data_IF_358687768772
#
_entry.id   IF_358687768772
#
_cell.length_a   1.000
_cell.length_b   1.000
_cell.length_c   1.000
_cell.angle_alpha   90.00
_cell.angle_beta   90.00
_cell.angle_gamma   90.00
#
_symmetry.space_group_name_H-M   'P 1'
#
loop_
_entity.id
_entity.type
_entity.pdbx_description
1 polymer ?
#
# COMPACT_ATOMS: atom_id res chain seq x y z
N UNK A 1 39.18 8.08 -40.28
CA UNK A 1 39.08 8.34 -38.78
C UNK A 1 38.50 9.77 -38.52
N UNK A 2 38.54 11.05 -38.94
CA UNK A 2 38.32 12.10 -37.90
C UNK A 2 36.99 12.44 -38.48
N UNK A 3 36.36 12.25 -39.82
CA UNK A 3 35.07 11.96 -40.02
C UNK A 3 34.07 11.46 -38.84
N UNK A 4 34.31 9.74 -38.00
CA UNK A 4 33.77 9.52 -37.49
C UNK A 4 34.21 9.62 -35.66
N UNK A 5 34.58 10.57 -35.76
CA UNK A 5 35.20 11.70 -34.76
C UNK A 5 34.41 12.54 -34.41
N UNK A 6 34.14 13.81 -35.46
CA UNK A 6 33.47 14.76 -35.71
C UNK A 6 31.71 14.33 -35.22
N UNK A 7 31.48 13.18 -36.31
CA UNK A 7 30.06 12.63 -36.18
C UNK A 7 29.96 12.50 -34.81
N UNK A 8 30.55 11.57 -33.75
CA UNK A 8 30.63 10.83 -32.55
C UNK A 8 30.05 12.29 -31.52
N UNK A 9 31.62 13.33 -31.75
CA UNK A 9 31.43 14.43 -31.10
C UNK A 9 30.05 15.52 -30.75
N UNK A 10 29.52 15.23 -32.19
CA UNK A 10 28.33 15.90 -32.51
C UNK A 10 27.14 15.04 -32.28
N UNK A 11 27.04 13.86 -31.98
CA UNK A 11 25.77 13.13 -31.76
C UNK A 11 25.92 13.60 -29.92
N UNK A 12 27.28 13.83 -29.27
CA UNK A 12 27.26 13.40 -28.00
C UNK A 12 26.85 15.09 -27.60
N UNK A 13 27.26 15.78 -28.18
CA UNK A 13 26.69 17.73 -28.31
C UNK A 13 25.04 17.56 -27.93
N UNK A 14 24.71 16.93 -29.10
CA UNK A 14 23.01 16.60 -29.24
C UNK A 14 22.12 16.00 -28.11
N UNK A 15 23.01 14.73 -27.98
CA UNK A 15 22.68 14.25 -26.28
C UNK A 15 22.64 15.00 -25.17
N UNK A 16 24.04 15.87 -25.04
CA UNK A 16 23.72 16.51 -23.92
C UNK A 16 22.89 17.72 -24.36
N UNK A 17 22.47 17.96 -25.13
CA UNK A 17 21.87 19.36 -25.51
C UNK A 17 20.44 18.97 -25.25
N UNK A 18 19.88 17.93 -25.21
CA UNK A 18 18.27 17.47 -24.52
C UNK A 18 18.65 16.65 -23.37
N UNK A 19 19.60 17.14 -23.04
CA UNK A 19 19.45 16.40 -21.38
C UNK A 19 19.24 17.16 -20.37
N UNK A 20 19.54 18.58 -20.97
CA UNK A 20 19.73 19.98 -20.02
C UNK A 20 17.96 20.23 -20.36
N UNK A 21 17.44 20.28 -20.99
CA UNK A 21 15.74 20.55 -20.75
C UNK A 21 15.08 19.82 -19.50
N UNK A 22 15.59 17.85 -20.09
CA UNK A 22 15.06 16.88 -18.87
C UNK A 22 15.68 17.05 -17.56
N UNK A 23 16.67 17.88 -17.03
CA UNK A 23 16.99 17.82 -15.91
C UNK A 23 16.83 19.25 -15.45
N UNK A 24 16.70 19.67 -16.20
CA UNK A 24 15.64 21.60 -16.14
C UNK A 24 14.68 21.46 -15.57
N UNK A 25 13.89 20.67 -16.53
CA UNK A 25 12.44 19.74 -15.69
C UNK A 25 12.32 19.32 -14.79
N UNK A 26 12.94 18.30 -14.27
CA UNK A 26 13.25 17.50 -12.76
C UNK A 26 13.81 18.48 -11.69
N UNK A 27 14.45 19.03 -11.73
CA UNK A 27 14.97 20.24 -10.90
C UNK A 27 13.43 21.68 -10.56
N UNK A 28 12.83 21.90 -11.71
CA UNK A 28 11.91 22.64 -11.56
C UNK A 28 11.11 21.69 -10.76
N UNK A 29 10.32 20.56 -10.81
CA UNK A 29 9.24 20.03 -9.93
C UNK A 29 9.99 19.72 -8.92
N UNK A 30 11.14 19.47 -8.71
CA UNK A 30 12.12 19.33 -7.14
C UNK A 30 11.74 20.41 -6.36
N UNK A 31 12.09 21.54 -7.19
CA UNK A 31 12.19 23.21 -6.50
C UNK A 31 10.78 23.19 -6.00
N UNK A 32 9.46 23.33 -6.71
CA UNK A 32 7.77 23.32 -6.96
C UNK A 32 7.69 22.33 -5.63
N UNK A 33 7.89 21.38 -5.39
CA UNK A 33 7.60 20.32 -4.66
C UNK A 33 8.37 20.71 -3.32
N UNK A 34 9.18 21.05 -3.43
CA UNK A 34 9.66 21.33 -1.85
C UNK A 34 9.59 22.85 -1.45
N UNK A 35 9.29 23.79 -2.08
CA UNK A 35 8.60 24.67 -1.69
C UNK A 35 7.01 24.58 -1.05
N UNK A 36 6.40 23.85 -2.03
CA UNK A 36 4.96 23.30 -1.26
C UNK A 36 5.15 22.73 -0.03
N UNK A 37 6.02 21.42 0.03
CA UNK A 37 6.36 20.81 1.57
C UNK A 37 6.76 22.05 2.51
N UNK A 38 7.23 22.57 2.21
CA UNK A 38 8.15 24.10 3.03
C UNK A 38 6.84 24.50 3.80
N UNK A 39 5.63 25.12 2.41
CA UNK A 39 4.37 25.76 3.48
C UNK A 39 3.46 24.91 4.00
N UNK A 40 3.47 23.48 3.61
CA UNK A 40 2.61 22.18 3.89
C UNK A 40 2.84 22.34 5.25
N UNK A 41 4.37 22.03 5.83
CA UNK A 41 4.73 21.55 6.81
C UNK A 41 5.06 22.80 8.19
N UNK A 42 4.88 24.26 7.33
CA UNK A 42 4.46 25.14 8.44
C UNK A 42 3.19 25.22 8.97
N UNK A 43 2.35 25.01 7.69
CA UNK A 43 0.84 25.17 8.25
C UNK A 43 0.63 23.97 8.89
N UNK A 44 1.06 22.86 9.22
CA UNK A 44 1.14 21.49 10.00
C UNK A 44 1.07 22.08 11.61
N UNK A 45 0.11 21.77 11.85
CA UNK A 45 0.10 21.59 13.58
C UNK A 45 0.42 20.24 14.45
N UNK A 46 0.95 20.34 15.59
CA UNK A 46 0.87 18.84 16.51
C UNK A 46 -0.81 19.10 17.57
N UNK A 47 -1.12 18.78 17.90
CA UNK A 47 -2.23 18.43 19.00
C UNK A 47 -2.03 17.32 19.82
N UNK A 48 -1.98 17.28 20.95
CA UNK A 48 -1.84 15.97 22.10
C UNK A 48 -3.34 16.00 22.35
N UNK A 49 -3.67 14.35 22.13
CA UNK A 49 -4.61 14.13 23.31
C UNK A 49 -4.59 13.63 24.52
N UNK A 50 -5.15 14.05 25.16
CA UNK A 50 -5.01 13.52 27.08
C UNK A 50 -6.36 13.06 26.81
N UNK A 51 -6.18 11.32 27.21
CA UNK A 51 -7.12 10.62 27.02
C UNK A 51 -7.56 10.87 28.95
N UNK A 52 -9.04 10.76 28.94
CA UNK A 52 -9.58 10.06 30.15
C UNK A 52 -9.21 8.84 30.94
N UNK A 53 -9.58 8.84 32.24
CA UNK A 53 -9.11 7.70 33.13
C UNK A 53 -9.48 6.29 31.97
N UNK A 54 -10.77 6.22 31.81
CA UNK A 54 -11.58 5.42 31.44
C UNK A 54 -12.22 5.30 30.42
N UNK A 55 -12.00 4.67 29.29
CA UNK A 55 -12.53 4.97 27.74
C UNK A 55 -13.42 3.38 27.62
N UNK A 56 -14.97 3.13 27.48
CA UNK A 56 -15.61 1.95 27.26
C UNK A 56 -16.15 2.11 25.42
N UNK A 57 -15.08 2.73 24.83
CA UNK A 57 -16.01 2.86 23.43
C UNK A 57 -15.31 1.71 22.42
N UNK A 58 -15.71 0.65 22.04
CA UNK A 58 -15.95 -0.32 20.94
C UNK A 58 -14.41 0.32 20.05
N UNK A 59 -13.20 -0.21 19.49
CA UNK A 59 -12.52 0.43 18.18
C UNK A 59 -13.44 1.33 17.55
N UNK A 60 -14.71 0.61 16.95
CA UNK A 60 -15.63 1.33 15.63
C UNK A 60 -15.37 2.97 16.06
N UNK A 61 -15.51 3.51 17.05
CA UNK A 61 -15.73 4.56 17.37
C UNK A 61 -14.38 5.16 17.01
N UNK A 62 -13.09 4.92 17.46
CA UNK A 62 -11.98 5.46 16.09
C UNK A 62 -11.97 5.89 15.08
N UNK A 63 -12.41 4.26 14.44
CA UNK A 63 -13.06 4.26 12.80
C UNK A 63 -13.01 5.44 12.37
N UNK A 64 -14.47 5.81 12.63
CA UNK A 64 -15.13 7.06 13.14
C UNK A 64 -14.72 8.06 13.09
N UNK A 65 -13.72 8.31 14.06
CA UNK A 65 -13.56 9.52 14.61
C UNK A 65 -11.92 9.54 13.63
N UNK A 66 -11.15 8.44 12.63
CA UNK A 66 -9.82 8.91 12.16
C UNK A 66 -10.12 9.26 10.95
N UNK A 67 -11.97 8.65 10.57
CA UNK A 67 -12.27 9.04 9.02
C UNK A 67 -11.80 10.41 8.19
N UNK A 68 -11.82 11.54 9.58
CA UNK A 68 -11.60 12.92 8.96
C UNK A 68 -10.20 12.95 8.34
N UNK A 69 -9.61 11.98 9.36
CA UNK A 69 -8.19 12.72 8.38
C UNK A 69 -7.97 11.99 7.03
N UNK A 70 -9.02 11.60 6.54
CA UNK A 70 -9.24 11.05 4.93
C UNK A 70 -9.57 11.76 4.21
N UNK A 71 -9.85 13.18 4.78
CA UNK A 71 -10.43 14.07 4.04
C UNK A 71 -9.95 15.40 3.54
N UNK A 72 -8.56 15.16 3.06
CA UNK A 72 -7.55 16.27 3.19
C UNK A 72 -7.59 16.99 1.99
N UNK A 73 -8.56 16.66 0.87
CA UNK A 73 -8.89 17.96 0.26
C UNK A 73 -7.94 17.20 -1.26
N UNK A 74 -8.11 17.08 -2.29
CA UNK A 74 -8.10 16.14 -3.55
C UNK A 74 -6.88 17.34 -4.16
N UNK A 75 -5.14 16.79 -4.59
CA UNK A 75 -4.11 17.65 -5.23
C UNK A 75 -5.18 18.17 -6.78
N UNK A 76 -4.73 19.30 -6.78
CA UNK A 76 -4.72 20.17 -8.09
C UNK A 76 -4.95 19.74 -9.38
N UNK A 77 -5.45 20.37 -10.20
CA UNK A 77 -5.27 19.89 -11.89
C UNK A 77 -3.69 20.63 -12.10
N UNK A 78 -3.58 19.95 -13.40
CA UNK A 78 -2.19 19.38 -14.31
C UNK A 78 -1.76 21.22 -13.73
N UNK A 79 -2.19 22.05 -13.78
CA UNK A 79 -1.71 23.40 -13.59
C UNK A 79 -1.19 23.38 -11.63
N UNK A 80 -1.82 23.41 -11.38
CA UNK A 80 -1.39 23.04 -9.62
C UNK A 80 -0.14 22.47 -9.24
N UNK A 81 -0.24 21.06 -10.08
CA UNK A 81 1.08 20.18 -9.72
C UNK A 81 1.91 20.41 -10.26
N UNK A 82 2.19 21.31 -11.75
CA UNK A 82 3.44 21.08 -12.49
C UNK A 82 4.10 23.04 -12.02
N UNK A 83 3.14 24.18 -11.54
CA UNK A 83 3.47 25.38 -11.11
C UNK A 83 3.83 25.44 -9.64
N UNK A 84 2.31 25.08 -9.30
CA UNK A 84 2.27 25.10 -7.73
C UNK A 84 3.08 24.20 -6.89
N UNK A 85 2.93 22.79 -7.51
CA UNK A 85 3.87 21.47 -6.77
C UNK A 85 2.98 21.16 -5.44
N UNK A 86 1.39 21.22 -6.15
CA UNK A 86 0.41 20.90 -5.03
C UNK A 86 0.97 19.15 -4.75
N UNK A 87 1.36 18.63 -3.70
CA UNK A 87 1.31 17.22 -3.30
C UNK A 87 0.29 17.01 -2.00
N UNK A 88 -0.52 15.63 -2.14
CA UNK A 88 -1.70 15.16 -1.25
C UNK A 88 -0.92 15.50 -0.04
N UNK A 89 -1.63 15.48 0.58
CA UNK A 89 -1.28 16.34 2.22
C UNK A 89 -1.73 14.90 2.78
N UNK A 90 -0.95 15.04 3.78
CA UNK A 90 -1.07 13.69 5.21
C UNK A 90 -1.02 14.31 6.40
N UNK A 91 -1.59 13.53 7.01
CA UNK A 91 -1.13 13.66 8.52
C UNK A 91 -0.82 12.28 9.56
N UNK A 92 -0.76 12.78 10.34
CA UNK A 92 -0.06 11.66 11.48
C UNK A 92 -0.99 11.59 12.71
N UNK A 93 -0.71 10.23 13.11
CA UNK A 93 -1.17 9.23 14.16
C UNK A 93 -0.11 9.21 15.04
N UNK A 94 0.63 9.48 16.88
CA UNK A 94 1.45 9.31 17.04
C UNK A 94 1.80 9.17 18.50
N UNK A 95 2.28 8.34 18.61
CA UNK A 95 2.33 8.35 19.94
C UNK A 95 3.85 8.11 20.67
N UNK A 96 4.03 8.66 21.67
CA UNK A 96 5.85 9.24 22.24
C UNK A 96 5.38 8.61 23.34
N UNK A 97 6.69 8.47 23.65
CA UNK A 97 6.97 7.68 25.05
C UNK A 97 8.61 8.97 25.13
N UNK A 98 8.52 9.79 26.50
CA UNK A 98 9.26 10.71 26.30
C UNK A 98 10.12 10.80 28.09
N UNK A 99 10.89 9.60 28.38
CA UNK A 99 11.55 9.26 29.49
C UNK A 99 10.45 8.34 30.69
N UNK A 100 9.86 7.80 29.60
CA UNK A 100 8.94 6.86 30.63
C UNK A 100 7.30 7.20 30.02
N UNK A 101 7.17 8.56 29.94
CA UNK A 101 5.73 9.30 30.12
C UNK A 101 5.31 8.80 28.74
N UNK A 102 4.16 8.82 28.42
CA UNK A 102 3.21 8.16 27.15
C UNK A 102 2.71 9.39 26.67
N UNK A 103 2.51 9.78 25.53
CA UNK A 103 1.53 11.14 24.74
C UNK A 103 1.66 10.47 23.88
N UNK A 104 -0.01 11.16 23.10
CA UNK A 104 -0.86 10.78 22.22
C UNK A 104 -0.48 12.29 21.12
N UNK A 105 -0.32 12.13 19.85
CA UNK A 105 -0.21 13.29 19.29
C UNK A 105 -0.98 12.87 18.27
N UNK A 106 -1.90 13.81 17.20
CA UNK A 106 -2.47 14.11 16.07
C UNK A 106 -1.76 15.27 15.17
N UNK A 107 -1.26 15.07 14.00
CA UNK A 107 -0.23 16.16 13.15
C UNK A 107 -1.11 16.45 12.13
N UNK A 108 -2.35 17.55 11.91
CA UNK A 108 -2.64 17.72 11.08
C UNK A 108 -2.07 19.18 10.39
N UNK A 109 -2.76 19.51 8.78
CA UNK A 109 -2.86 21.03 8.79
C UNK A 109 -4.24 21.73 9.32
N UNK A 110 -3.65 22.63 9.57
CA UNK A 110 -4.41 24.15 10.62
C UNK A 110 -5.88 23.77 10.17
N UNK A 111 -6.02 23.75 8.62
CA UNK A 111 -7.09 23.91 8.06
C UNK A 111 -8.07 22.79 8.68
N UNK A 112 -7.54 21.98 8.44
CA UNK A 112 -8.33 20.86 9.06
C UNK A 112 -8.47 20.63 10.82
N UNK A 113 -8.27 21.34 11.66
CA UNK A 113 -8.55 21.29 12.88
C UNK A 113 -9.94 21.36 13.42
N UNK A 114 -10.28 22.37 13.06
CA UNK A 114 -12.47 22.16 13.66
C UNK A 114 -12.74 21.05 13.02
N UNK A 115 -12.59 20.45 11.75
CA UNK A 115 -13.24 19.47 11.52
C UNK A 115 -12.25 17.90 12.11
N UNK A 116 -10.92 17.83 12.98
CA UNK A 116 -11.14 16.54 13.65
C UNK A 116 -11.07 16.97 14.77
N UNK A 117 -11.37 18.24 15.55
CA UNK A 117 -11.65 17.94 17.20
C UNK A 117 -13.11 17.94 16.83
N UNK A 118 -13.77 18.16 16.38
CA UNK A 118 -15.39 17.98 16.22
C UNK A 118 -15.61 16.22 16.37
N UNK A 119 -14.91 15.77 15.38
CA UNK A 119 -14.97 14.81 15.15
C UNK A 119 -14.63 13.67 16.14
N UNK A 120 -13.42 14.09 16.56
CA UNK A 120 -12.61 13.32 18.06
C UNK A 120 -13.71 13.36 19.34
N UNK A 121 -14.36 14.67 19.39
CA UNK A 121 -14.91 15.15 20.36
C UNK A 121 -16.47 14.34 20.11
N UNK A 122 -17.26 14.28 19.00
CA UNK A 122 -18.37 13.73 19.11
C UNK A 122 -18.36 11.78 19.44
N UNK A 123 -16.95 11.27 19.34
CA UNK A 123 -17.03 9.71 19.49
C UNK A 123 -16.55 9.58 21.06
N UNK A 124 -15.19 10.80 21.12
CA UNK A 124 -15.36 10.44 23.01
C UNK A 124 -15.01 12.41 23.14
N UNK A 125 -16.12 12.44 23.87
CA UNK A 125 -16.73 13.65 24.18
C UNK A 125 -15.31 14.40 25.80
N UNK A 126 -14.85 13.25 26.26
CA UNK A 126 -14.19 12.77 27.90
C UNK A 126 -12.55 13.33 27.42
N UNK A 127 -11.81 13.62 26.20
CA UNK A 127 -10.92 13.50 25.94
C UNK A 127 -10.41 15.12 26.12
N UNK A 128 -9.63 15.66 26.26
CA UNK A 128 -8.62 17.24 26.05
C UNK A 128 -8.30 17.51 24.70
N UNK A 129 -8.28 18.22 23.76
CA UNK A 129 -7.44 18.09 22.40
C UNK A 129 -6.45 19.72 23.11
N UNK A 130 -5.15 19.74 22.87
CA UNK A 130 -4.68 20.58 23.42
C UNK A 130 -3.76 20.41 22.00
N UNK A 131 -3.65 22.37 22.24
CA UNK A 131 -2.29 22.44 21.03
C UNK A 131 -0.95 22.36 21.59
N UNK A 132 0.47 21.50 21.13
CA UNK A 132 1.75 20.57 21.85
C UNK A 132 2.72 21.41 20.89
N UNK A 133 4.02 21.92 21.47
CA UNK A 133 5.26 22.03 20.71
C UNK A 133 5.67 20.33 20.32
N UNK A 134 6.37 20.65 19.31
CA UNK A 134 6.68 19.80 18.55
C UNK A 134 7.96 18.52 19.39
N UNK A 135 7.50 17.56 19.67
CA UNK A 135 8.48 17.33 20.79
C UNK A 135 9.54 16.36 20.31
N UNK A 136 9.60 16.64 19.13
CA UNK A 136 11.17 16.18 19.10
C UNK A 136 12.46 17.39 18.89
N UNK A 137 11.97 18.38 19.13
CA UNK A 137 13.12 19.68 19.69
C UNK A 137 13.18 19.21 21.00
N UNK A 138 13.11 18.59 21.65
CA UNK A 138 13.63 18.35 22.43
C UNK A 138 14.88 17.56 22.86
N UNK A 139 14.88 17.02 22.00
CA UNK A 139 16.53 16.46 21.36
C UNK A 139 16.92 17.05 20.63
N UNK A 140 18.21 16.93 20.91
CA UNK A 140 19.01 18.09 19.69
C UNK A 140 19.93 16.93 19.19
N UNK A 141 19.30 16.34 17.65
CA UNK A 141 19.89 15.45 17.11
C UNK A 141 20.96 15.70 15.74
N UNK A 142 22.20 15.46 16.20
CA UNK A 142 23.13 16.63 15.19
C UNK A 142 23.66 15.21 14.38
N UNK A 143 23.62 14.67 13.31
CA UNK A 143 24.35 13.87 12.49
C UNK A 143 25.73 13.30 12.47
N UNK A 144 26.44 14.96 12.96
CA UNK A 144 27.83 14.85 13.28
C UNK A 144 28.23 14.43 14.67
N UNK A 145 27.37 14.77 15.44
CA UNK A 145 27.55 14.58 16.98
C UNK A 145 27.38 13.19 17.42
N UNK A 146 28.10 12.21 17.90
CA UNK A 146 28.22 11.28 18.65
C UNK A 146 27.31 11.29 19.70
N UNK A 147 26.65 12.10 19.95
CA UNK A 147 26.06 12.57 21.32
C UNK A 147 24.98 11.21 21.18
N UNK A 148 24.06 11.75 20.36
CA UNK A 148 22.67 10.67 20.12
C UNK A 148 22.82 9.61 18.74
N UNK A 149 22.42 8.49 19.75
CA UNK A 149 22.41 7.21 18.72
C UNK A 149 20.84 6.49 18.39
N UNK A 150 20.23 6.40 17.68
CA UNK A 150 19.09 6.00 16.71
C UNK A 150 18.69 4.93 16.44
N UNK A 151 18.17 4.66 16.61
CA UNK A 151 17.32 2.85 15.91
C UNK A 151 16.23 3.56 14.96
N UNK A 152 15.95 3.19 13.78
CA UNK A 152 14.40 3.23 13.07
C UNK A 152 14.10 1.98 12.35
N UNK A 153 12.91 1.71 12.19
CA UNK A 153 12.48 0.41 11.22
C UNK A 153 10.98 1.10 10.81
N UNK A 154 10.22 0.45 10.28
CA UNK A 154 8.99 0.66 9.17
C UNK A 154 8.49 -0.98 8.71
N UNK A 155 7.60 -0.67 9.04
CA UNK A 155 6.66 -2.13 8.39
C UNK A 155 6.60 -2.30 7.55
N UNK A 156 6.63 -3.54 7.24
CA UNK A 156 6.58 -3.40 5.57
C UNK A 156 4.85 -4.86 5.61
N UNK A 157 4.25 -4.83 4.54
CA UNK A 157 3.68 -6.21 4.04
C UNK A 157 4.56 -7.32 3.96
N UNK A 158 4.35 -8.45 4.77
CA UNK A 158 5.35 -9.94 4.39
C UNK A 158 4.54 -10.82 3.25
N UNK A 159 3.06 -10.42 3.16
CA UNK A 159 2.22 -11.41 2.10
C UNK A 159 2.38 -11.08 0.56
N UNK A 160 2.70 -11.95 -0.20
CA UNK A 160 3.27 -11.60 -1.96
C UNK A 160 2.11 -12.50 -2.23
N UNK A 161 2.10 -12.45 -3.86
CA UNK A 161 1.65 -12.92 -4.73
C UNK A 161 1.96 -13.07 -5.81
N UNK A 162 1.52 -13.71 -6.80
CA UNK A 162 2.03 -14.50 -7.89
C UNK A 162 1.27 -14.16 -9.17
N UNK A 163 0.94 -12.91 -10.10
CA UNK A 163 0.63 -12.45 -11.12
C UNK A 163 1.12 -13.68 -12.07
N UNK A 164 -0.54 -13.92 -12.96
CA UNK A 164 -0.40 -14.98 -14.21
C UNK A 164 -0.78 -13.96 -15.39
N UNK A 165 0.05 -13.81 -16.61
CA UNK A 165 -0.32 -13.39 -17.41
C UNK A 165 -2.16 -13.79 -18.23
N UNK A 166 -2.71 -12.49 -18.19
CA UNK A 166 -4.39 -12.43 -18.24
C UNK A 166 -4.31 -13.18 -19.90
N UNK A 167 -3.70 -13.51 -21.03
CA UNK A 167 -3.94 -13.61 -21.51
C UNK A 167 -3.57 -15.27 -21.97
N UNK A 168 -2.19 -15.64 -21.29
CA UNK A 168 -1.53 -16.88 -21.44
C UNK A 168 -2.00 -18.01 -20.84
N UNK A 169 -2.29 -17.37 -18.74
CA UNK A 169 -2.36 -18.03 -18.32
C UNK A 169 -0.74 -18.56 -17.33
N UNK A 170 0.01 -18.38 -17.71
CA UNK A 170 1.44 -18.82 -17.60
C UNK A 170 1.74 -17.80 -16.51
N UNK A 171 2.60 -17.96 -15.49
CA UNK A 171 3.24 -17.73 -14.81
C UNK A 171 4.43 -16.87 -15.21
N UNK A 172 4.73 -15.74 -14.15
CA UNK A 172 6.15 -15.07 -14.73
C UNK A 172 7.61 -15.58 -14.01
N UNK A 173 7.98 -16.08 -14.65
CA UNK A 173 9.80 -16.01 -14.13
C UNK A 173 10.39 -14.27 -13.56
N UNK A 174 11.17 -14.78 -13.13
CA UNK A 174 11.77 -13.75 -12.64
C UNK A 174 12.91 -13.44 -13.37
N UNK A 175 13.76 -14.40 -14.20
CA UNK A 175 14.21 -14.12 -15.36
C UNK A 175 13.50 -13.98 -16.82
N UNK A 176 13.24 -12.99 -17.11
CA UNK A 176 12.00 -12.43 -17.98
C UNK A 176 12.30 -13.43 -19.14
N UNK A 177 11.15 -13.46 -19.59
CA UNK A 177 10.59 -14.14 -21.29
C UNK A 177 10.20 -15.86 -21.38
N UNK A 178 10.76 -16.55 -20.11
CA UNK A 178 10.66 -17.81 -19.99
C UNK A 178 9.56 -18.06 -18.28
N UNK A 179 9.22 -19.71 -19.03
CA UNK A 179 8.68 -20.25 -17.80
C UNK A 179 8.97 -20.45 -16.84
N UNK A 180 8.76 -19.94 -15.20
CA UNK A 180 9.67 -19.98 -14.28
C UNK A 180 10.38 -21.74 -13.97
N UNK A 181 11.24 -22.10 -14.15
CA UNK A 181 11.75 -23.47 -13.82
C UNK A 181 11.49 -23.97 -12.40
N UNK A 182 11.55 -23.52 -11.47
CA UNK A 182 11.39 -23.82 -10.15
C UNK A 182 10.80 -23.00 -9.01
N UNK A 183 9.83 -23.30 -8.19
CA UNK A 183 9.14 -22.02 -7.16
C UNK A 183 9.86 -20.87 -6.62
N UNK A 184 11.13 -21.24 -6.60
CA UNK A 184 12.18 -19.60 -6.16
C UNK A 184 12.52 -18.66 -7.38
N UNK A 185 12.13 -19.20 -8.75
CA UNK A 185 12.15 -18.48 -10.10
C UNK A 185 10.87 -17.71 -10.43
N UNK A 186 9.48 -18.03 -9.83
CA UNK A 186 8.46 -17.71 -10.00
C UNK A 186 8.76 -16.03 -9.26
N UNK A 187 7.91 -15.30 -10.45
CA UNK A 187 7.49 -13.40 -9.67
C UNK A 187 6.71 -13.65 -8.89
N UNK A 188 6.62 -12.63 -7.89
CA UNK A 188 6.27 -12.35 -6.90
C UNK A 188 5.97 -10.65 -7.06
N UNK A 189 4.32 -10.15 -6.17
CA UNK A 189 4.40 -8.99 -6.26
C UNK A 189 4.03 -8.66 -4.76
N UNK A 190 3.97 -7.51 -4.03
CA UNK A 190 3.37 -7.52 -2.71
C UNK A 190 1.44 -7.71 -2.73
N UNK A 191 1.42 -8.09 -1.90
CA UNK A 191 -0.32 -8.26 -1.97
C UNK A 191 -1.22 -7.57 -1.55
N UNK A 192 -0.72 -6.72 -1.29
CA UNK A 192 -0.99 -5.12 -0.71
C UNK A 192 -2.63 -5.29 -0.82
N UNK A 193 -3.53 -5.84 -1.70
CA UNK A 193 -5.22 -6.21 -1.72
C UNK A 193 -5.52 -7.05 -0.84
N UNK A 194 -4.85 -7.67 -0.01
CA UNK A 194 -5.25 -8.24 0.97
C UNK A 194 -5.34 -7.64 2.33
N UNK A 195 -6.48 -7.85 3.15
CA UNK A 195 -7.08 -7.08 4.07
C UNK A 195 -5.98 -8.02 5.70
N UNK A 196 -5.24 -6.95 5.95
CA UNK A 196 -4.82 -7.03 7.66
C UNK A 196 -6.07 -7.39 8.47
N UNK A 197 -5.59 -8.12 9.35
CA UNK A 197 -6.59 -8.29 10.38
C UNK A 197 -6.69 -7.21 11.44
N UNK A 198 -8.29 -7.08 11.39
CA UNK A 198 -8.79 -5.79 12.01
C UNK A 198 -9.76 -5.96 13.38
N UNK A 199 -10.40 -5.61 14.23
CA UNK A 199 -10.59 -5.59 15.59
C UNK A 199 -11.71 -6.47 15.42
N UNK A 200 -12.53 -6.57 14.10
CA UNK A 200 -13.64 -7.57 13.87
C UNK A 200 -13.29 -9.00 14.08
N UNK A 201 -12.13 -8.96 12.90
CA UNK A 201 -11.33 -10.45 13.08
C UNK A 201 -10.32 -10.81 14.91
N UNK A 202 -10.39 -9.66 15.90
CA UNK A 202 -9.92 -10.01 16.97
C UNK A 202 -11.43 -9.77 18.19
N UNK A 203 -12.47 -10.02 17.41
CA UNK A 203 -13.58 -10.07 18.33
C UNK A 203 -13.98 -9.21 19.32
N UNK A 204 -13.17 -8.07 18.96
CA UNK A 204 -13.53 -6.63 19.35
C UNK A 204 -14.96 -5.79 19.45
N UNK A 205 -15.47 -6.18 18.38
CA UNK A 205 -16.61 -5.43 17.60
C UNK A 205 -18.36 -5.96 18.81
N UNK A 206 -17.69 -7.25 19.58
CA UNK A 206 -19.28 -8.26 20.11
C UNK A 206 -19.03 -7.72 22.05
N UNK A 207 -17.57 -6.73 22.05
CA UNK A 207 -17.31 -6.16 23.19
C UNK A 207 -17.64 -7.35 24.43
N UNK A 208 -16.23 -8.35 24.07
CA UNK A 208 -16.23 -9.41 25.29
C UNK A 208 -15.69 -8.85 26.46
N UNK A 209 -16.41 -9.56 27.33
CA UNK A 209 -15.82 -9.40 28.85
C UNK A 209 -13.93 -9.23 29.35
N UNK A 210 -14.58 -7.96 29.81
CA UNK A 210 -12.49 -7.40 30.09
C UNK A 210 -11.25 -8.76 30.07
N UNK A 211 -12.00 -9.82 30.74
CA UNK A 211 -11.11 -11.16 30.52
C UNK A 211 -10.43 -11.74 29.51
N UNK A 212 -11.29 -11.65 28.46
CA UNK A 212 -10.48 -11.92 26.97
C UNK A 212 -10.71 -11.11 26.23
N UNK A 213 -10.41 -10.02 26.29
CA UNK A 213 -10.04 -8.77 26.01
C UNK A 213 -8.46 -8.76 25.85
N UNK A 214 -8.03 -9.11 25.09
CA UNK A 214 -6.12 -9.17 24.45
C UNK A 214 -6.26 -7.68 23.40
N UNK A 215 -5.90 -6.73 24.09
CA UNK A 215 -5.35 -5.40 23.25
C UNK A 215 -4.00 -5.67 22.65
N UNK A 216 -3.72 -5.47 21.30
CA UNK A 216 -2.51 -5.53 20.41
C UNK A 216 -1.76 -4.76 20.57
N UNK A 217 -2.20 -3.47 21.16
CA UNK A 217 -1.60 -2.61 21.81
C UNK A 217 -0.48 -2.39 22.85
N UNK A 218 -1.50 -3.23 23.52
CA UNK A 218 -0.69 -3.21 25.34
C UNK A 218 1.05 -3.79 25.39
N UNK A 219 1.34 -4.52 24.52
CA UNK A 219 2.95 -4.57 24.96
C UNK A 219 3.75 -3.58 24.21
N UNK A 220 3.17 -2.99 23.35
CA UNK A 220 3.75 -1.41 22.89
C UNK A 220 4.03 -0.81 23.87
N UNK A 221 2.55 -0.65 24.76
CA UNK A 221 2.94 0.76 25.84
C UNK A 221 3.06 0.31 27.06
N UNK A 222 2.90 -1.14 27.44
CA UNK A 222 3.76 -1.79 28.63
C UNK A 222 5.70 -1.41 28.52
N UNK A 223 6.50 -1.44 27.14
CA UNK A 223 7.56 -1.44 26.60
C UNK A 223 7.72 0.21 26.75
N UNK A 224 6.81 0.90 26.05
CA UNK A 224 6.98 2.55 26.15
C UNK A 224 7.05 2.92 27.01
N UNK A 225 6.46 2.51 28.31
CA UNK A 225 6.48 2.97 29.15
C UNK A 225 8.01 2.39 30.07
N UNK A 226 8.03 1.62 30.53
CA UNK A 226 9.39 0.79 30.67
C UNK A 226 10.43 1.60 30.50
N UNK A 227 10.98 2.55 29.65
CA UNK A 227 11.88 2.85 28.73
C UNK A 227 12.85 4.26 30.11
N UNK A 228 13.51 4.46 29.93
CA UNK A 228 13.87 5.18 31.42
C UNK A 228 14.26 6.73 30.79
N UNK A 229 14.89 7.40 31.87
CA UNK A 229 14.81 8.79 31.91
C UNK A 229 16.59 8.74 30.75
N UNK A 230 16.04 10.29 29.34
CA UNK A 230 16.20 10.21 28.61
C UNK A 230 16.67 9.76 27.50
N UNK A 231 15.66 8.56 27.52
CA UNK A 231 14.97 7.54 26.22
C UNK A 231 13.73 8.11 25.96
N UNK A 232 13.99 7.89 24.37
CA UNK A 232 12.37 8.60 23.81
C UNK A 232 12.21 7.43 22.63
N UNK A 233 11.03 7.00 22.84
CA UNK A 233 10.59 5.99 21.66
C UNK A 233 9.32 6.88 21.18
N UNK A 234 9.20 6.79 19.77
CA UNK A 234 8.11 7.03 19.12
C UNK A 234 7.72 6.41 17.87
N UNK A 235 6.60 5.92 17.96
CA UNK A 235 5.52 5.31 17.31
C UNK A 235 4.70 6.53 16.48
N UNK A 236 4.64 5.96 15.32
CA UNK A 236 3.84 6.83 13.86
C UNK A 236 2.90 6.33 12.99
N UNK A 237 1.69 7.18 12.76
CA UNK A 237 0.97 6.32 11.31
C UNK A 237 1.03 7.77 10.83
N UNK A 238 1.74 7.26 9.53
CA UNK A 238 1.60 8.29 8.55
C UNK A 238 0.27 7.94 7.47
N UNK A 239 -0.35 9.06 7.48
CA UNK A 239 -1.79 8.78 6.54
C UNK A 239 -1.93 9.76 5.50
N UNK A 240 -2.10 9.31 4.34
CA UNK A 240 -2.13 9.93 3.51
C UNK A 240 -3.57 9.48 2.46
N UNK A 241 -4.69 10.17 2.09
CA UNK A 241 -5.73 9.85 1.36
C UNK A 241 -5.62 9.28 -0.13
N UNK A 242 -6.71 9.16 -0.35
CA UNK A 242 -6.81 8.95 -1.95
C UNK A 242 -6.23 9.92 -2.68
N UNK A 243 -6.23 11.08 -2.65
CA UNK A 243 -5.96 12.19 -3.02
C UNK A 243 -5.92 12.13 -4.50
N UNK A 244 -6.95 12.92 -5.39
CA UNK A 244 -6.72 12.77 -6.82
C UNK A 244 -5.35 13.28 -7.34
N UNK A 245 -4.74 12.69 -7.74
CA UNK A 245 -3.46 13.31 -8.29
C UNK A 245 -3.36 12.99 -9.41
N UNK A 246 -3.09 14.31 -10.61
CA UNK A 246 -2.95 13.99 -12.24
C UNK A 246 -4.63 13.48 -12.71
N UNK A 247 -5.84 13.61 -12.32
CA UNK A 247 -6.87 13.28 -12.62
C UNK A 247 -7.64 11.68 -12.13
N UNK A 248 -6.44 11.42 -11.75
CA UNK A 248 -6.71 9.69 -11.24
C UNK A 248 -6.67 10.11 -9.47
N UNK A 249 -7.44 8.91 -8.96
CA UNK A 249 -7.54 8.99 -7.67
C UNK A 249 -6.42 7.86 -7.44
N UNK A 250 -5.29 8.00 -6.31
CA UNK A 250 -4.38 7.53 -5.86
C UNK A 250 -3.11 6.86 -7.63
N UNK A 251 -1.80 7.44 -7.03
CA UNK A 251 -1.01 6.92 -8.57
C UNK A 251 -0.54 5.49 -8.27
N UNK A 252 -0.15 4.88 -9.67
CA UNK A 252 0.00 3.64 -9.88
C UNK A 252 1.57 3.21 -9.18
N UNK A 253 1.39 2.89 -8.05
CA UNK A 253 2.24 2.63 -6.84
C UNK A 253 3.21 1.34 -7.19
N UNK A 254 2.57 0.36 -7.75
CA UNK A 254 3.08 -0.99 -7.76
C UNK A 254 3.87 -0.55 -9.28
N UNK A 255 4.89 -1.93 -9.45
CA UNK A 255 5.57 -2.03 -10.76
C UNK A 255 5.50 -3.70 -11.10
N UNK A 256 5.18 -4.13 -12.24
CA UNK A 256 5.13 -5.03 -12.87
C UNK A 256 6.82 -5.46 -13.59
N UNK A 257 7.72 -5.79 -12.48
CA UNK A 257 9.37 -5.64 -13.22
C UNK A 257 9.00 -6.46 -14.75
N UNK A 258 8.42 -7.41 -14.79
CA UNK A 258 8.04 -8.30 -16.22
C UNK A 258 7.43 -7.58 -17.45
N UNK A 259 6.54 -6.74 -17.45
CA UNK A 259 5.75 -6.25 -18.20
C UNK A 259 6.25 -4.67 -18.30
N UNK A 260 7.17 -4.28 -17.09
CA UNK A 260 7.17 -2.68 -16.76
C UNK A 260 6.28 -1.66 -16.79
N UNK A 261 4.65 -2.30 -16.25
CA UNK A 261 3.77 -1.68 -15.95
C UNK A 261 3.75 -1.15 -15.21
N UNK A 262 2.61 -0.05 -14.54
CA UNK A 262 2.79 0.36 -12.97
C UNK A 262 0.83 0.06 -13.16
N UNK A 263 0.54 -0.71 -11.81
CA UNK A 263 -0.67 -1.23 -11.64
C UNK A 263 -1.14 -0.55 -10.24
N UNK A 264 -2.60 0.19 -10.13
CA UNK A 264 -3.10 0.65 -9.12
C UNK A 264 -3.45 -0.57 -8.08
N UNK A 265 -3.66 -0.75 -6.77
CA UNK A 265 -4.03 -1.38 -6.11
C UNK A 265 -5.46 -2.11 -6.08
N UNK A 266 -5.74 -1.47 -6.88
CA UNK A 266 -7.84 -1.57 -7.51
C UNK A 266 -7.27 -2.58 -8.91
N UNK A 267 -6.64 -1.70 -9.57
CA UNK A 267 -6.36 -3.06 -10.69
C UNK A 267 -5.42 -4.56 -10.40
N UNK A 268 -4.74 -4.39 -9.50
CA UNK A 268 -3.86 -5.42 -8.68
C UNK A 268 -4.90 -6.34 -8.19
N UNK A 269 -5.82 -6.37 -7.35
CA UNK A 269 -6.32 -7.07 -7.07
C UNK A 269 -8.44 -7.19 -8.14
N UNK A 270 -8.70 -6.18 -8.85
CA UNK A 270 -9.12 -6.97 -9.99
C UNK A 270 -8.40 -8.39 -11.15
N UNK A 271 -7.03 -8.22 -10.81
CA UNK A 271 -6.13 -8.79 -11.53
C UNK A 271 -6.09 -10.63 -10.92
N UNK A 272 -6.15 -10.46 -9.45
CA UNK A 272 -5.96 -11.81 -8.00
C UNK A 272 -7.66 -12.15 -8.78
N UNK A 273 -8.38 -11.46 -8.47
CA UNK A 273 -10.20 -11.74 -8.33
C UNK A 273 -10.16 -12.51 -9.91
N UNK A 274 -10.08 -11.81 -10.63
CA UNK A 274 -9.99 -13.02 -12.11
C UNK A 274 -8.97 -14.32 -12.14
N UNK A 275 -7.71 -13.82 -11.69
CA UNK A 275 -7.09 -15.46 -11.63
C UNK A 275 -7.54 -16.74 -10.81
N UNK A 276 -8.38 -16.15 -9.71
CA UNK A 276 -9.30 -16.92 -8.69
C UNK A 276 -10.15 -17.30 -9.54
N UNK A 277 -11.24 -16.54 -10.57
CA UNK A 277 -12.39 -16.54 -11.08
C UNK A 277 -12.01 -17.93 -12.59
N UNK A 278 -11.07 -17.89 -12.83
CA UNK A 278 -9.95 -18.63 -13.94
C UNK A 278 -9.94 -20.02 -13.72
N UNK A 279 -10.55 -20.99 -14.17
CA UNK A 279 -10.81 -22.60 -14.34
C UNK A 279 -9.42 -22.85 -14.94
N UNK A 280 -9.40 -22.79 -15.88
CA UNK A 280 -8.51 -23.04 -17.46
C UNK A 280 -8.18 -21.77 -18.68
N UNK A 281 -7.12 -22.32 -18.92
CA UNK A 281 -7.40 -21.39 -20.37
C UNK A 281 -7.23 -22.29 -21.67
N UNK A 282 -8.16 -22.10 -22.53
CA UNK A 282 -8.46 -22.62 -24.07
C UNK A 282 -7.47 -22.55 -24.87
N UNK A 283 -6.65 -23.17 -25.49
CA UNK A 283 -5.90 -22.69 -26.54
C UNK A 283 -6.16 -23.00 -27.99
N UNK A 284 -5.56 -22.06 -28.52
CA UNK A 284 -6.37 -22.74 -29.97
C UNK A 284 -6.00 -23.88 -30.68
N UNK A 285 -6.67 -24.51 -31.40
CA UNK A 285 -6.56 -26.03 -31.56
C UNK A 285 -7.33 -26.79 -30.59
N UNK A 286 -7.52 -27.04 -29.30
CA UNK A 286 -7.88 -27.50 -28.15
C UNK A 286 -9.01 -27.99 -28.77
N UNK A 287 -9.77 -29.06 -28.51
CA UNK A 287 -11.39 -30.22 -28.88
C UNK A 287 -11.79 -29.15 -27.96
N UNK A 288 -13.18 -28.97 -28.87
CA UNK A 288 -14.27 -28.69 -27.97
C UNK A 288 -15.19 -29.83 -27.23
N UNK A 289 -14.94 -29.02 -25.75
CA UNK A 289 -15.58 -30.25 -24.95
C UNK A 289 -17.15 -29.44 -24.49
N UNK A 290 -17.85 -30.62 -24.83
CA UNK A 290 -19.56 -30.16 -23.87
C UNK A 290 -19.17 -29.65 -22.71
N UNK A 291 -20.33 -29.74 -22.14
CA UNK A 291 -20.97 -29.48 -20.64
C UNK A 291 -20.86 -30.98 -19.35
N UNK A 292 -20.74 -32.11 -20.26
CA UNK A 292 -20.62 -33.53 -20.01
C UNK A 292 -19.40 -34.54 -20.13
N UNK A 293 -18.20 -33.19 -20.63
CA UNK A 293 -17.06 -34.01 -20.83
C UNK A 293 -16.90 -34.36 -22.52
N UNK A 294 -17.78 -34.68 -23.21
CA UNK A 294 -17.74 -35.39 -24.14
C UNK A 294 -17.15 -34.07 -25.29
N UNK A 295 -16.37 -34.55 -26.74
CA UNK A 295 -16.03 -33.43 -27.85
C UNK A 295 -16.96 -33.70 -28.49
N UNK A 296 -17.52 -32.18 -29.36
CA UNK A 296 -18.18 -31.87 -30.23
C UNK A 296 -17.83 -32.86 -31.13
N UNK A 297 -18.85 -33.16 -32.33
CA UNK A 297 -18.11 -33.63 -33.60
C UNK A 297 -18.98 -33.08 -34.74
N UNK A 298 -18.53 -32.44 -35.60
CA UNK A 298 -18.80 -31.69 -36.97
C UNK A 298 -18.92 -33.16 -37.88
N UNK A 299 -20.38 -33.27 -38.48
CA UNK A 299 -20.26 -34.20 -40.15
C UNK A 299 -20.04 -33.46 -41.04
N UNK A 300 -18.60 -33.39 -41.65
CA UNK A 300 -18.26 -33.61 -42.89
C UNK A 300 -18.00 -33.91 -44.30
N UNK A 301 -18.69 -34.92 -43.69
CA UNK A 301 -19.21 -35.37 -45.21
C UNK A 301 -19.60 -36.84 -45.29
N UNK A 302 -20.34 -37.61 -46.15
CA UNK A 302 -20.49 -39.16 -46.12
C UNK A 302 -19.22 -39.93 -47.16
N UNK A 303 -18.99 -40.82 -46.44
CA UNK A 303 -17.86 -41.97 -47.49
C UNK A 303 -18.89 -42.57 -48.25
N UNK A 304 -17.79 -43.19 -49.59
CA UNK A 304 -18.58 -43.47 -50.88
C UNK A 304 -19.22 -44.79 -50.58
N UNK A 305 -19.45 -45.10 -49.01
CA UNK A 305 -20.47 -46.42 -48.59
C UNK A 305 -21.40 -45.52 -47.71
N UNK A 306 -21.80 -44.51 -47.74
CA UNK A 306 -22.70 -43.82 -46.63
C UNK A 306 -22.38 -43.41 -45.62
N UNK A 307 -21.46 -43.98 -45.05
CA UNK A 307 -20.80 -43.68 -43.46
C UNK A 307 -20.72 -42.30 -43.10
N UNK A 308 -21.33 -41.55 -42.15
CA UNK A 308 -20.91 -39.99 -41.86
C UNK A 308 -19.84 -40.12 -41.39
N UNK A 309 -18.66 -39.17 -42.23
CA UNK A 309 -17.13 -38.83 -41.36
C UNK A 309 -17.54 -37.21 -40.28
N UNK A 310 -17.02 -37.95 -39.34
CA UNK A 310 -17.32 -37.22 -38.31
C UNK A 310 -16.02 -36.68 -37.79
N UNK A 311 -15.24 -34.68 -37.89
CA UNK A 311 -14.45 -34.87 -37.42
C UNK A 311 -15.20 -33.96 -36.05
N UNK A 312 -13.79 -34.42 -34.95
CA UNK A 312 -13.89 -33.48 -34.10
C UNK A 312 -13.49 -31.64 -34.14
N UNK A 313 -14.83 -30.63 -33.52
CA UNK A 313 -14.37 -28.98 -33.47
C UNK A 313 -13.68 -28.65 -32.53
N UNK A 314 -12.65 -28.25 -33.42
CA UNK A 314 -11.64 -27.52 -32.43
C UNK A 314 -12.36 -26.14 -31.93
N UNK A 315 -11.16 -25.60 -31.42
CA UNK A 315 -11.60 -23.78 -30.93
C UNK A 315 -10.86 -23.28 -31.89
N UNK A 316 -11.01 -22.17 -32.87
CA UNK A 316 -11.20 -21.23 -33.49
C UNK A 316 -10.53 -19.84 -32.90
N UNK A 317 -9.81 -19.97 -31.85
CA UNK A 317 -9.73 -18.45 -31.22
C UNK A 317 -7.90 -18.07 -31.87
N UNK A 318 -7.63 -16.86 -32.28
CA UNK A 318 -6.65 -15.76 -32.42
C UNK A 318 -5.82 -16.43 -31.11
N UNK A 319 -6.21 -15.87 -30.23
CA UNK A 319 -5.60 -15.92 -28.77
C UNK A 319 -6.02 -16.90 -27.83
N UNK A 320 -5.88 -17.55 -26.79
CA UNK A 320 -5.92 -18.19 -25.22
C UNK A 320 -7.53 -17.69 -24.88
N UNK A 321 -8.19 -18.19 -24.66
CA UNK A 321 -8.95 -17.51 -23.29
C UNK A 321 -9.20 -18.39 -22.21
N UNK A 322 -9.83 -17.32 -21.27
CA UNK A 322 -10.45 -17.63 -20.18
C UNK A 322 -11.46 -18.38 -19.61
N UNK A 323 -11.49 -19.77 -19.38
CA UNK A 323 -12.88 -19.98 -18.87
C UNK A 323 -13.13 -19.65 -17.51
N UNK A 324 -14.57 -19.31 -17.18
CA UNK A 324 -15.07 -18.61 -15.33
C UNK A 324 -15.35 -20.20 -14.99
N UNK A 325 -14.87 -20.13 -14.01
CA UNK A 325 -14.99 -20.82 -12.75
C UNK A 325 -16.24 -20.97 -12.14
N UNK A 326 -17.21 -21.56 -12.13
CA UNK A 326 -18.33 -22.15 -11.48
C UNK A 326 -18.26 -21.43 -10.00
N UNK A 327 -19.15 -20.67 -9.33
CA UNK A 327 -19.14 -20.24 -8.16
C UNK A 327 -19.08 -20.87 -6.94
N UNK A 328 -19.51 -22.32 -7.54
CA UNK A 328 -19.71 -23.84 -6.49
C UNK A 328 -18.26 -24.15 -6.44
N UNK A 329 -17.47 -24.58 -7.50
CA UNK A 329 -16.68 -24.52 -7.53
C UNK A 329 -15.38 -24.26 -6.88
N UNK A 330 -15.51 -22.95 -6.17
CA UNK A 330 -13.96 -22.05 -5.95
C UNK A 330 -14.39 -23.26 -4.37
N UNK A 331 -13.04 -23.06 -3.80
CA UNK A 331 -12.67 -23.37 -2.71
C UNK A 331 -12.91 -22.51 -1.45
N UNK A 332 -13.26 -23.35 -0.39
CA UNK A 332 -13.36 -21.85 0.76
C UNK A 332 -12.39 -21.28 0.85
N UNK A 333 -11.27 -21.46 1.03
CA UNK A 333 -10.50 -20.30 1.17
C UNK A 333 -9.94 -19.01 0.21
N UNK A 334 -10.50 -19.51 -1.18
CA UNK A 334 -10.43 -18.63 -2.41
C UNK A 334 -11.48 -17.45 -1.91
N UNK A 335 -12.76 -18.22 -1.73
CA UNK A 335 -13.69 -17.44 -1.19
C UNK A 335 -13.79 -16.40 0.25
N UNK A 336 -12.67 -16.62 1.03
CA UNK A 336 -12.51 -15.89 2.08
C UNK A 336 -12.04 -15.15 1.50
N UNK A 337 -10.98 -15.34 0.81
CA UNK A 337 -9.96 -14.54 0.17
C UNK A 337 -10.74 -13.12 -0.77
N UNK A 338 -11.10 -13.87 -1.83
CA UNK A 338 -12.31 -12.85 -2.55
C UNK A 338 -13.22 -11.65 -1.87
N UNK A 339 -13.38 -12.38 -0.42
CA UNK A 339 -14.89 -11.49 0.40
C UNK A 339 -13.86 -10.90 1.12
N UNK A 340 -12.52 -11.28 1.81
CA UNK A 340 -11.95 -9.88 2.24
C UNK A 340 -11.42 -8.53 0.90
N UNK A 341 -11.29 -9.31 0.19
CA UNK A 341 -10.28 -8.26 -0.77
C UNK A 341 -11.91 -7.56 -1.17
N UNK A 342 -13.15 -8.08 -1.37
CA UNK A 342 -13.90 -6.75 -1.74
C UNK A 342 -14.73 -5.65 -0.70
N UNK A 343 -14.45 -6.48 0.51
CA UNK A 343 -14.48 -5.84 1.94
C UNK A 343 -13.73 -4.87 2.37
N UNK A 344 -12.26 -4.96 1.54
CA UNK A 344 -10.93 -3.81 1.44
C UNK A 344 -11.06 -2.87 0.93
N UNK A 345 -11.34 -2.85 -0.27
CA UNK A 345 -12.16 -2.34 -1.73
C UNK A 345 -13.11 -1.15 -1.53
N UNK A 346 -14.28 -1.99 -0.57
CA UNK A 346 -15.47 -1.46 -0.54
C UNK A 346 -15.10 -0.02 0.83
N UNK A 347 -14.42 0.16 1.06
CA UNK A 347 -13.30 0.89 2.21
C UNK A 347 -13.07 1.90 1.45
N UNK A 348 -12.96 3.43 2.41
CA UNK A 348 -11.94 4.52 1.71
C UNK A 348 -10.42 4.14 1.59
N UNK A 349 -10.06 4.24 0.95
CA UNK A 349 -8.54 4.21 0.65
C UNK A 349 -7.23 5.21 1.14
N UNK A 350 -6.18 4.61 2.08
CA UNK A 350 -5.54 5.29 2.18
C UNK A 350 -4.13 5.02 1.99
N UNK A 351 -2.94 5.64 2.10
CA UNK A 351 -1.61 5.21 1.97
C UNK A 351 -1.09 5.40 3.34
N UNK A 352 -1.06 4.32 4.39
CA UNK A 352 -0.61 4.25 4.91
C UNK A 352 1.44 3.96 5.52
N UNK A 353 1.95 4.51 6.13
CA UNK A 353 3.12 4.13 6.88
C UNK A 353 3.53 3.93 8.25
N UNK A 354 3.23 2.84 8.56
CA UNK A 354 3.92 2.76 10.20
C UNK A 354 5.32 2.95 10.18
N UNK A 355 6.28 3.63 11.40
CA UNK A 355 7.54 3.36 11.54
C UNK A 355 7.68 3.81 12.94
N UNK A 356 8.84 3.56 13.44
CA UNK A 356 9.29 3.21 14.57
C UNK A 356 10.42 4.07 14.59
N UNK A 357 10.75 4.74 15.78
CA UNK A 357 12.13 5.60 15.88
C UNK A 357 12.31 5.36 17.08
N UNK A 358 13.28 4.82 17.68
CA UNK A 358 13.77 4.90 19.10
C UNK A 358 15.28 5.64 19.30
N UNK A 359 15.16 6.59 20.07
CA UNK A 359 16.34 7.80 20.25
C UNK A 359 17.42 7.83 21.98
N UNK A 360 18.36 7.46 21.82
CA UNK A 360 18.74 7.82 23.00
C UNK A 360 20.58 8.16 22.92
N UNK A 361 20.49 8.69 23.83
CA UNK A 361 21.88 9.15 24.89
C UNK A 361 23.16 8.15 24.04
N UNK A 362 23.98 8.50 23.31
CA UNK A 362 25.48 6.75 23.21
C UNK A 362 25.36 5.90 24.37
N UNK A 363 25.74 6.67 25.13
CA UNK A 363 25.93 6.31 26.70
C UNK A 363 24.60 5.03 27.26
N UNK A 364 23.59 5.50 26.97
CA UNK A 364 22.32 4.70 27.08
C UNK A 364 21.67 4.03 26.09
N UNK A 365 22.15 3.32 24.78
CA UNK A 365 21.76 2.91 23.89
C UNK A 365 21.98 1.37 24.18
N UNK A 366 20.98 0.57 24.54
CA UNK A 366 21.14 -0.80 24.56
C UNK A 366 20.41 -1.19 23.49
N UNK A 367 21.15 -1.98 22.48
CA UNK A 367 20.43 -3.02 21.72
C UNK A 367 19.34 -4.48 22.02
N UNK A 368 19.38 -4.42 23.17
CA UNK A 368 18.70 -5.49 23.96
C UNK A 368 16.93 -4.83 23.99
N UNK A 369 17.13 -3.52 24.21
CA UNK A 369 14.99 -2.85 23.91
C UNK A 369 15.15 -2.91 22.17
N UNK A 370 16.17 -3.20 21.25
CA UNK A 370 15.59 -3.19 19.98
C UNK A 370 14.80 -4.70 19.21
N UNK A 371 15.85 -5.32 20.30
CA UNK A 371 15.02 -6.91 19.90
C UNK A 371 13.74 -7.28 20.59
N UNK A 372 13.10 -6.74 21.70
CA UNK A 372 12.23 -6.35 22.99
C UNK A 372 10.83 -5.76 21.43
N UNK A 373 11.47 -4.60 20.64
CA UNK A 373 10.61 -3.94 19.86
C UNK A 373 10.01 -5.01 18.87
N UNK A 374 11.31 -5.53 18.26
CA UNK A 374 10.66 -6.56 17.05
C UNK A 374 9.86 -7.73 17.37
#
# INVERSE_FOLDING_TARGET
MQFVIDVGLTLIYICVFLMLPVWSWRFWMMYVNQKFLDKFNGDCILLEIKLPREIHKSPFATEVAISSLLQTGGVANWYGKTFDGNLPAFSSLEIASIEGVIHFYVRINKKFRALVEANFYAQYPGIEIVEADDYTKKIRYHHLSKDVNTWSAYYKLGKKWKPTNPKTGKEYSKSGGKEPKDDKDKYEMPSDFSMIKTYVDFGLDKDPKEEFKIDPITPLLEFMGSIKKGEHFWYQILIQDESVYDGRRMPKFYVNEQTHEHVSLSEMAKDRKTQIRTSHFIKPGDKVIGDYGEVRQKTVGKDAEGNEIKKDILYEFEEMKPVPRKEMDIPFEEKEELEAINKKISKPLALVVLRLVYVTKRENFDVKQIQNIL
#
